data_IF_939400967361
#
_entry.id   IF_939400967361
#
_cell.length_a   1.000
_cell.length_b   1.000
_cell.length_c   1.000
_cell.angle_alpha   90.00
_cell.angle_beta   90.00
_cell.angle_gamma   90.00
#
_symmetry.space_group_name_H-M   'P 1'
#
loop_
_entity.id
_entity.type
_entity.pdbx_description
1 polymer ?
#
# COMPACT_ATOMS: atom_id res chain seq x y z
N UNK A 1 26.48 -17.96 0.01
CA UNK A 1 26.68 -16.79 -0.71
C UNK A 1 25.67 -15.85 -0.08
N UNK A 2 26.41 -14.82 0.16
CA UNK A 2 25.56 -13.81 1.02
C UNK A 2 24.72 -12.90 0.00
N UNK A 3 23.51 -13.07 0.14
CA UNK A 3 22.24 -12.38 -0.10
C UNK A 3 22.23 -10.66 0.32
N UNK A 4 23.25 -9.77 -0.23
CA UNK A 4 23.52 -8.91 0.18
C UNK A 4 22.47 -7.85 0.25
N UNK A 5 21.76 -7.68 1.37
CA UNK A 5 20.43 -6.63 1.85
C UNK A 5 20.99 -5.09 0.89
N UNK A 6 20.79 -5.06 -0.46
CA UNK A 6 21.23 -3.98 -0.81
C UNK A 6 19.98 -2.30 -0.75
N UNK A 7 20.12 -2.12 0.85
CA UNK A 7 19.18 -1.45 1.22
C UNK A 7 18.35 -0.37 0.59
N UNK A 8 17.62 0.19 -0.06
CA UNK A 8 16.98 1.29 -0.97
C UNK A 8 17.79 2.05 -0.64
N UNK A 9 17.91 3.69 -0.87
CA UNK A 9 18.40 4.54 -0.63
C UNK A 9 16.64 5.59 0.03
N UNK A 10 16.97 5.77 0.81
CA UNK A 10 15.71 7.03 1.31
C UNK A 10 15.26 7.93 0.24
N UNK A 11 14.15 8.09 0.17
CA UNK A 11 13.63 9.59 -0.64
C UNK A 11 13.36 10.75 -0.27
N UNK A 12 13.71 11.84 -0.81
CA UNK A 12 13.18 12.74 -0.37
C UNK A 12 12.06 12.82 0.86
N UNK A 13 10.71 12.41 0.56
CA UNK A 13 9.94 12.71 1.33
C UNK A 13 9.86 12.13 2.81
N UNK A 14 10.54 10.25 2.68
CA UNK A 14 11.19 9.49 3.37
C UNK A 14 11.55 10.23 4.26
N UNK A 15 12.90 10.95 4.15
CA UNK A 15 13.61 11.88 4.70
C UNK A 15 13.10 13.21 5.11
N UNK A 16 12.51 13.30 4.62
CA UNK A 16 11.47 14.56 5.56
C UNK A 16 10.93 14.10 6.33
N UNK A 17 9.69 13.27 6.38
CA UNK A 17 9.47 12.73 7.63
C UNK A 17 10.46 12.13 8.55
N UNK A 18 11.54 11.62 8.63
CA UNK A 18 12.50 11.75 9.88
C UNK A 18 12.81 12.34 10.15
N UNK A 19 13.41 13.26 9.74
CA UNK A 19 13.40 14.74 10.10
C UNK A 19 12.19 15.81 10.92
N UNK A 20 11.03 15.58 10.40
CA UNK A 20 10.04 15.98 11.27
C UNK A 20 9.38 15.37 12.38
N UNK A 21 9.99 13.69 12.75
CA UNK A 21 9.34 12.93 13.60
C UNK A 21 10.43 12.65 14.28
N UNK A 22 12.14 12.90 13.65
CA UNK A 22 12.97 12.24 15.09
C UNK A 22 13.40 10.94 14.69
N UNK A 23 13.38 10.62 14.03
CA UNK A 23 13.64 8.84 13.19
C UNK A 23 14.92 8.78 13.32
N UNK A 24 15.37 7.80 14.39
CA UNK A 24 17.12 7.68 14.46
C UNK A 24 17.16 7.14 13.20
N UNK A 25 18.46 7.31 12.55
CA UNK A 25 19.30 7.18 11.47
C UNK A 25 19.18 5.73 11.19
N UNK A 26 18.69 4.58 10.81
CA UNK A 26 18.51 3.26 9.91
C UNK A 26 18.35 2.80 9.07
N UNK A 27 18.85 1.94 8.22
CA UNK A 27 18.66 1.36 6.76
C UNK A 27 17.41 1.42 6.73
N UNK A 28 16.96 2.27 5.04
CA UNK A 28 15.83 1.95 5.00
C UNK A 28 14.94 0.49 4.83
N UNK A 29 14.24 -0.25 5.31
CA UNK A 29 13.69 -1.42 5.48
C UNK A 29 12.72 -1.78 4.39
N UNK A 30 12.76 -0.48 3.38
CA UNK A 30 11.50 -1.16 2.22
C UNK A 30 12.42 -2.06 1.08
N UNK A 31 11.49 -2.74 0.68
CA UNK A 31 11.61 -3.58 -0.33
C UNK A 31 11.11 -3.08 -1.58
N UNK A 32 11.54 -3.41 -2.84
CA UNK A 32 11.52 -3.02 -4.47
C UNK A 32 10.47 -4.01 -4.42
N UNK A 33 10.11 -5.09 -4.37
CA UNK A 33 9.64 -6.58 -4.53
C UNK A 33 8.46 -6.63 -3.98
N UNK A 34 7.44 -7.56 -4.11
CA UNK A 34 6.88 -8.07 -2.95
C UNK A 34 7.40 -9.05 -2.39
N UNK A 35 8.15 -9.50 -1.06
CA UNK A 35 8.73 -10.84 -1.00
C UNK A 35 7.64 -11.88 -0.33
N UNK A 36 7.75 -13.42 -0.70
CA UNK A 36 7.42 -14.25 0.09
C UNK A 36 6.64 -14.19 1.46
N UNK A 37 7.63 -13.58 2.03
CA UNK A 37 7.19 -13.06 3.44
C UNK A 37 6.03 -11.98 3.34
N UNK A 38 6.32 -11.22 3.36
CA UNK A 38 5.22 -10.10 2.83
C UNK A 38 4.09 -10.70 2.40
N UNK A 39 4.04 -11.66 0.89
CA UNK A 39 2.77 -12.11 0.51
C UNK A 39 2.17 -13.23 1.48
N UNK A 40 2.74 -13.78 2.34
CA UNK A 40 2.30 -14.59 3.42
C UNK A 40 1.47 -14.09 4.59
N UNK A 41 2.34 -12.67 4.98
CA UNK A 41 1.56 -11.63 5.93
C UNK A 41 0.47 -11.04 5.45
N UNK A 42 0.43 -10.50 4.19
CA UNK A 42 -0.87 -9.94 3.51
C UNK A 42 -2.19 -10.86 4.10
N UNK A 43 -1.87 -12.67 3.98
CA UNK A 43 -3.11 -13.60 3.57
C UNK A 43 -3.60 -13.63 5.03
N UNK A 44 -3.05 -12.79 6.35
CA UNK A 44 -3.25 -13.78 7.43
C UNK A 44 -3.85 -12.07 7.70
N UNK A 45 -3.44 -11.12 7.45
CA UNK A 45 -3.95 -10.06 7.91
C UNK A 45 -5.30 -9.44 7.67
N UNK A 46 -6.48 -9.21 9.15
CA UNK A 46 -8.09 -8.62 8.63
C UNK A 46 -8.32 -7.37 8.45
N UNK A 47 -7.13 -6.43 8.59
CA UNK A 47 -7.34 -5.46 8.03
C UNK A 47 -5.90 -5.03 7.24
N UNK A 48 -5.96 -3.73 6.12
CA UNK A 48 -5.30 -3.07 5.32
C UNK A 48 -5.61 -1.72 5.33
N UNK A 49 -4.11 -0.65 6.09
CA UNK A 49 -4.30 0.14 5.69
C UNK A 49 -3.78 0.82 4.47
N UNK A 50 -4.49 1.50 3.47
CA UNK A 50 -4.44 2.32 2.53
C UNK A 50 -4.25 3.76 2.48
N UNK A 51 -3.22 4.45 1.79
CA UNK A 51 -2.55 5.51 1.63
C UNK A 51 -2.54 6.15 0.29
N UNK A 52 -3.15 7.17 -0.46
CA UNK A 52 -2.92 8.03 -1.40
C UNK A 52 -2.78 9.34 -1.56
N UNK A 53 -2.42 10.17 -2.36
CA UNK A 53 -2.54 11.21 -2.51
C UNK A 53 -3.56 11.77 -4.22
N UNK A 54 -4.13 12.72 -3.56
CA UNK A 54 -5.34 13.11 -4.62
C UNK A 54 -4.92 13.79 -5.52
N UNK A 55 -5.46 14.11 -6.30
CA UNK A 55 -4.96 15.43 -7.99
C UNK A 55 -4.32 16.56 -7.04
N UNK A 56 -4.22 17.33 -6.34
CA UNK A 56 -3.87 18.16 -5.31
C UNK A 56 -2.86 18.12 -4.43
N UNK A 57 -2.10 16.82 -4.46
CA UNK A 57 -1.45 16.39 -3.44
C UNK A 57 -1.54 15.61 -2.33
N UNK A 58 -2.67 16.19 -1.98
CA UNK A 58 -3.20 16.39 -0.56
C UNK A 58 -3.48 14.98 0.23
N UNK A 59 -2.62 14.49 0.98
CA UNK A 59 -2.64 12.88 1.53
C UNK A 59 -3.90 12.36 2.10
N UNK A 60 -4.63 11.33 2.26
CA UNK A 60 -5.97 10.62 1.82
C UNK A 60 -5.29 9.15 3.12
N UNK A 61 -5.93 8.54 3.77
CA UNK A 61 -5.51 6.89 4.62
C UNK A 61 -7.19 6.62 4.64
N UNK A 62 -6.72 5.21 4.62
CA UNK A 62 -8.48 4.74 4.76
C UNK A 62 -7.67 3.16 5.60
N UNK A 63 -8.50 2.65 6.11
CA UNK A 63 -8.83 1.09 6.79
C UNK A 63 -9.59 0.21 6.05
N UNK A 64 -9.24 -0.26 5.40
CA UNK A 64 -10.46 -1.51 4.51
C UNK A 64 -10.06 -2.90 6.07
N UNK A 65 -11.16 -3.63 6.30
CA UNK A 65 -11.63 -4.47 7.13
C UNK A 65 -11.80 -5.96 6.15
N UNK A 66 -11.92 -6.95 6.48
CA UNK A 66 -12.36 -8.71 6.21
C UNK A 66 -11.90 -9.56 7.45
N UNK A 67 -11.98 -10.72 6.41
CA UNK A 67 -11.54 -11.75 6.89
C UNK A 67 -10.16 -12.43 6.49
N UNK A 68 -9.35 -12.83 7.34
CA UNK A 68 -8.12 -13.62 7.04
C UNK A 68 -8.36 -13.91 5.20
N UNK A 69 -7.38 -13.82 4.50
CA UNK A 69 -7.60 -13.96 2.88
C UNK A 69 -8.14 -13.25 1.77
N UNK A 70 -8.74 -12.07 2.63
CA UNK A 70 -9.43 -10.76 1.74
C UNK A 70 -8.58 -10.07 0.84
N UNK A 71 -6.95 -10.25 1.79
CA UNK A 71 -5.93 -9.55 0.54
C UNK A 71 -4.91 -11.15 0.46
N UNK A 72 -4.48 -11.21 -1.12
CA UNK A 72 -3.70 -12.20 -1.03
C UNK A 72 -2.88 -12.09 -2.33
N UNK A 73 -1.63 -12.13 -2.38
CA UNK A 73 -0.91 -12.45 -3.48
C UNK A 73 -1.66 -12.82 -5.02
N UNK A 74 -1.89 -12.58 -5.78
CA UNK A 74 -2.46 -12.82 -7.30
C UNK A 74 -1.38 -13.00 -8.57
N UNK A 75 -0.44 -12.54 -8.38
CA UNK A 75 0.91 -12.17 -9.46
C UNK A 75 1.98 -12.20 -8.76
N UNK A 76 2.96 -11.80 -9.57
CA UNK A 76 4.74 -11.08 -9.07
C UNK A 76 4.74 -9.53 -8.69
N UNK A 77 4.46 -9.58 -7.47
CA UNK A 77 4.03 -7.85 -7.31
C UNK A 77 2.82 -7.35 -7.21
N UNK A 78 1.78 -7.78 -6.96
CA UNK A 78 0.46 -7.98 -7.55
C UNK A 78 -0.15 -8.63 -6.16
N UNK A 79 -1.20 -7.60 -5.38
CA UNK A 79 -2.01 -7.71 -4.62
C UNK A 79 -3.26 -7.95 -5.23
N UNK A 80 -4.40 -9.31 -4.51
CA UNK A 80 -5.57 -8.63 -4.76
C UNK A 80 -6.54 -8.25 -3.79
N UNK A 81 -7.34 -7.60 -3.45
CA UNK A 81 -7.76 -7.16 -2.14
C UNK A 81 -9.53 -6.97 -3.07
N UNK A 82 -10.18 -8.61 -1.63
CA UNK A 82 -11.79 -8.16 -1.79
C UNK A 82 -12.57 -7.78 -1.05
N UNK A 83 -13.13 -6.76 -0.74
CA UNK A 83 -13.74 -6.18 0.67
C UNK A 83 -14.83 -5.48 0.12
N UNK A 84 -15.44 -4.99 0.83
CA UNK A 84 -16.49 -3.60 0.80
C UNK A 84 -15.86 -2.19 1.24
N UNK A 85 -16.13 -1.67 0.48
CA UNK A 85 -15.64 -0.07 0.35
C UNK A 85 -16.84 0.48 0.11
N UNK A 86 -16.48 2.22 1.03
CA UNK A 86 -17.41 3.19 0.79
C UNK A 86 -16.89 4.17 -0.28
N UNK A 87 -18.20 3.31 -1.28
CA UNK A 87 -17.24 4.44 -2.66
C UNK A 87 -17.74 5.70 -2.49
N UNK A 88 -18.67 6.33 -2.02
CA UNK A 88 -19.28 7.75 -1.96
C UNK A 88 -18.56 8.69 -1.09
N UNK A 89 -18.00 8.03 -0.07
CA UNK A 89 -17.41 9.06 1.47
C UNK A 89 -15.66 8.67 1.72
N UNK A 90 -15.16 7.56 1.12
CA UNK A 90 -14.03 7.02 0.91
C UNK A 90 -12.95 8.23 0.24
N UNK A 91 -12.45 9.05 0.29
CA UNK A 91 -11.18 9.94 -0.80
C UNK A 91 -10.19 8.62 -1.24
N UNK A 92 -9.95 7.65 -0.80
CA UNK A 92 -8.90 6.59 -0.90
C UNK A 92 -9.38 6.07 -2.53
N UNK A 93 -10.75 5.36 -2.01
CA UNK A 93 -11.59 4.90 -2.80
C UNK A 93 -11.83 5.77 -4.36
N UNK A 94 -11.99 7.10 -3.77
CA UNK A 94 -12.62 8.11 -5.02
C UNK A 94 -11.19 7.96 -6.13
N UNK A 95 -10.06 8.65 -5.31
CA UNK A 95 -8.96 8.77 -5.71
C UNK A 95 -8.53 7.57 -7.07
N UNK A 96 -8.08 6.29 -6.07
CA UNK A 96 -7.67 4.98 -6.79
C UNK A 96 -8.58 4.44 -7.78
N UNK A 97 -9.74 4.43 -7.80
CA UNK A 97 -10.80 4.03 -8.96
C UNK A 97 -11.79 4.49 -9.18
N UNK A 98 -11.57 6.29 -8.79
CA UNK A 98 -12.90 7.76 -9.42
C UNK A 98 -14.56 6.86 -9.16
N UNK A 99 -15.11 7.86 -10.48
CA UNK A 99 -16.22 7.41 -10.65
C UNK A 99 -17.02 6.00 -11.29
N UNK A 100 -15.63 5.29 -11.33
CA UNK A 100 -15.94 4.00 -12.18
C UNK A 100 -17.58 3.25 -11.92
N UNK A 101 -18.41 2.29 -12.61
CA UNK A 101 -19.30 2.15 -12.18
C UNK A 101 -18.99 0.38 -11.29
N UNK A 102 -20.03 -0.23 -10.30
CA UNK A 102 -20.25 -1.37 -9.53
C UNK A 102 -19.20 -2.37 -10.87
N UNK A 103 -18.42 -2.89 -10.37
CA UNK A 103 -17.47 -4.37 -11.08
C UNK A 103 -16.45 -3.99 -12.24
N UNK A 104 -16.27 -2.31 -12.55
CA UNK A 104 -15.58 -2.07 -13.42
C UNK A 104 -13.87 -2.43 -13.11
N UNK A 105 -12.93 -3.34 -13.79
CA UNK A 105 -11.83 -3.35 -13.78
C UNK A 105 -10.84 -1.84 -14.09
N UNK A 106 -10.28 -0.99 -13.25
CA UNK A 106 -9.89 0.43 -13.36
C UNK A 106 -8.26 0.13 -12.86
N UNK A 107 -7.54 0.10 -14.53
CA UNK A 107 -5.81 0.00 -14.46
C UNK A 107 -5.93 1.43 -14.74
N UNK A 108 -4.58 1.98 -13.63
CA UNK A 108 -4.08 3.01 -14.03
C UNK A 108 -2.95 2.85 -15.03
N UNK A 109 -2.76 3.80 -16.36
CA UNK A 109 -1.86 3.73 -17.58
C UNK A 109 -0.36 4.34 -16.51
#
# INVERSE_FOLDING_TARGET
MSFGSRSLPWNRGEKEMHRIMHVAGQGNPNSPFLSPGAGYMVQGAPLLALGTLDDQDRPWTTIWGGDPGFGRPVAKNVIGIKTAVDRRFDPVVETLIGSADEGEIVREE
#
